data_IF_142828525750
#
_entry.id   IF_142828525750
#
_cell.length_a   1.000
_cell.length_b   1.000
_cell.length_c   1.000
_cell.angle_alpha   90.00
_cell.angle_beta   90.00
_cell.angle_gamma   90.00
#
_symmetry.space_group_name_H-M   'P 1'
#
loop_
_entity.id
_entity.type
_entity.pdbx_description
1 polymer ?
#
# COMPACT_ATOMS: atom_id res chain seq x y z
N UNK A 1 66.82 -18.44 -7.54
CA UNK A 1 65.74 -19.40 -6.85
C UNK A 1 65.85 -18.33 -5.45
N UNK A 2 64.78 -18.10 -5.08
CA UNK A 2 63.06 -18.69 -5.55
C UNK A 2 61.93 -17.29 -5.25
N UNK A 3 60.75 -16.93 -5.96
CA UNK A 3 59.69 -16.58 -5.34
C UNK A 3 59.74 -14.68 -5.07
N UNK A 4 59.29 -14.44 -6.85
CA UNK A 4 57.88 -13.83 -7.32
C UNK A 4 56.58 -13.48 -6.56
N UNK A 5 56.50 -12.23 -6.55
CA UNK A 5 55.47 -11.64 -6.34
C UNK A 5 54.58 -11.76 -5.15
N UNK A 6 54.21 -9.76 -4.53
CA UNK A 6 53.45 -9.67 -3.85
C UNK A 6 53.17 -8.60 -4.24
N UNK A 7 52.25 -8.58 -5.00
CA UNK A 7 51.13 -7.37 -5.13
C UNK A 7 49.76 -8.50 -5.71
N UNK A 8 49.11 -8.72 -4.76
CA UNK A 8 47.45 -9.66 -4.95
C UNK A 8 46.74 -8.28 -4.16
N UNK A 9 45.89 -7.49 -5.07
CA UNK A 9 44.93 -6.74 -3.98
C UNK A 9 43.76 -7.62 -3.51
N UNK A 10 44.18 -8.63 -2.59
CA UNK A 10 43.25 -9.33 -2.25
C UNK A 10 42.01 -8.52 -0.89
N UNK A 11 40.95 -8.23 -1.53
CA UNK A 11 39.52 -7.98 -1.54
C UNK A 11 38.89 -6.58 -1.23
N UNK A 12 39.14 -5.85 -2.17
CA UNK A 12 38.38 -4.42 -2.40
C UNK A 12 36.91 -4.80 -2.63
N UNK A 13 36.43 -5.60 -3.60
CA UNK A 13 34.89 -6.13 -3.67
C UNK A 13 34.25 -6.73 -2.51
N UNK A 14 34.91 -7.45 -1.82
CA UNK A 14 34.29 -8.04 -0.54
C UNK A 14 34.26 -6.72 0.71
N UNK A 15 35.45 -5.85 0.83
CA UNK A 15 34.53 -4.71 1.84
C UNK A 15 34.23 -3.27 1.29
N UNK A 16 34.15 -3.13 -0.37
CA UNK A 16 32.89 -2.51 -1.02
C UNK A 16 31.69 -3.32 -0.57
N UNK A 17 31.22 -4.60 -1.11
CA UNK A 17 30.55 -5.30 -0.67
C UNK A 17 29.59 -4.91 0.98
N UNK A 18 30.84 -5.20 1.44
CA UNK A 18 30.40 -4.98 3.32
C UNK A 18 30.47 -3.80 3.79
N UNK A 19 31.05 -2.73 2.95
CA UNK A 19 30.99 -1.14 3.03
C UNK A 19 28.97 -0.92 2.48
N UNK A 20 28.40 -1.41 1.54
CA UNK A 20 27.37 -0.99 1.09
C UNK A 20 26.14 -1.55 1.73
N UNK A 21 26.31 -2.88 2.39
CA UNK A 21 25.75 -3.77 3.64
C UNK A 21 25.30 -2.39 5.04
N UNK A 22 26.42 -2.36 5.14
CA UNK A 22 26.35 -1.99 6.75
C UNK A 22 26.03 -0.34 6.18
N UNK A 23 26.31 0.20 5.39
CA UNK A 23 26.00 1.90 4.44
C UNK A 23 24.16 1.66 4.88
N UNK A 24 23.76 0.60 3.53
CA UNK A 24 22.42 -0.10 3.44
C UNK A 24 21.40 0.05 5.05
N UNK A 25 22.20 -0.83 6.45
CA UNK A 25 22.17 -0.76 7.52
C UNK A 25 22.10 0.93 8.48
N UNK A 26 22.70 1.07 8.25
CA UNK A 26 22.82 2.61 8.83
C UNK A 26 21.74 4.16 8.68
N UNK A 27 21.31 3.78 7.19
CA UNK A 27 20.30 4.36 6.66
C UNK A 27 18.89 3.70 7.10
N UNK A 28 18.84 2.79 7.92
CA UNK A 28 17.90 2.22 8.33
C UNK A 28 16.93 1.21 6.78
N UNK A 29 17.72 0.47 5.94
CA UNK A 29 16.77 -0.17 5.14
C UNK A 29 16.78 -1.45 6.36
N UNK A 30 16.76 -1.71 7.19
CA UNK A 30 15.04 -2.18 7.61
C UNK A 30 14.00 -2.31 6.99
N UNK A 31 13.27 -3.55 6.96
CA UNK A 31 12.17 -3.60 6.33
C UNK A 31 11.12 -2.26 7.27
N UNK A 32 11.40 -0.89 6.83
CA UNK A 32 10.60 0.57 7.11
C UNK A 32 9.27 -0.26 6.83
N UNK A 33 8.41 -0.98 7.20
CA UNK A 33 7.30 -1.20 7.12
C UNK A 33 6.71 -1.23 5.53
N UNK A 34 6.40 -2.28 5.48
CA UNK A 34 5.54 -2.47 4.11
C UNK A 34 4.44 -1.42 4.55
N UNK A 35 4.94 -0.38 3.66
CA UNK A 35 3.80 0.10 2.42
C UNK A 35 2.96 -0.78 2.64
N UNK A 36 2.18 -1.55 2.72
CA UNK A 36 1.01 -2.19 2.26
C UNK A 36 0.49 -1.47 0.94
N UNK A 37 1.29 -2.09 0.32
CA UNK A 37 0.83 -1.97 -1.47
C UNK A 37 -0.63 -2.55 -1.15
N UNK A 38 -2.09 -1.54 -1.43
CA UNK A 38 -3.06 -2.40 -1.12
C UNK A 38 -2.90 -3.51 -2.26
N UNK A 39 -2.10 -4.79 -2.50
CA UNK A 39 -2.33 -5.58 -3.55
C UNK A 39 -3.82 -6.35 -3.06
N UNK A 40 -4.15 -6.71 -1.59
CA UNK A 40 -5.22 -7.21 -1.46
C UNK A 40 -6.15 -6.46 -1.04
N UNK A 41 -6.81 -5.50 -1.49
CA UNK A 41 -8.14 -5.13 -1.74
C UNK A 41 -8.90 -5.59 -2.72
N UNK A 42 -9.98 -6.36 -2.03
CA UNK A 42 -10.77 -7.03 -2.76
C UNK A 42 -11.42 -5.88 -3.73
N UNK A 43 -11.63 -5.87 -5.20
CA UNK A 43 -12.21 -5.23 -5.46
C UNK A 43 -13.31 -5.62 -6.08
N UNK A 44 -13.99 -6.70 -6.41
CA UNK A 44 -14.76 -7.15 -6.84
C UNK A 44 -15.57 -7.43 -5.28
N UNK A 45 -15.55 -7.37 -4.55
CA UNK A 45 -16.31 -8.01 -2.94
C UNK A 45 -15.86 -6.71 -2.01
N UNK A 46 -16.04 -5.49 -2.34
CA UNK A 46 -16.00 -4.22 -1.40
C UNK A 46 -16.74 -4.90 0.20
N UNK A 47 -16.17 -4.08 1.55
CA UNK A 47 -17.32 -4.11 2.34
C UNK A 47 -18.72 -3.36 2.43
N UNK A 48 -19.81 -3.51 2.66
CA UNK A 48 -20.78 -2.49 2.49
C UNK A 48 -20.44 -1.34 3.38
N UNK A 49 -19.87 -1.20 4.12
CA UNK A 49 -19.54 0.10 5.29
C UNK A 49 -18.55 1.00 4.60
N UNK A 50 -17.63 0.23 3.73
CA UNK A 50 -16.80 1.09 2.97
C UNK A 50 -16.85 1.87 1.68
N UNK A 51 -18.16 0.75 1.59
CA UNK A 51 -18.70 1.43 0.13
C UNK A 51 -19.84 2.76 0.16
N UNK A 52 -20.44 2.68 1.53
CA UNK A 52 -21.45 3.61 1.93
C UNK A 52 -20.47 4.74 1.91
N UNK A 53 -19.90 4.81 3.29
CA UNK A 53 -19.18 6.01 3.27
C UNK A 53 -18.19 6.68 2.02
N UNK A 54 -17.73 5.74 1.02
CA UNK A 54 -17.70 6.11 -0.28
C UNK A 54 -18.75 7.37 -1.21
N UNK A 55 -18.05 8.17 -2.01
CA UNK A 55 -19.07 9.27 -2.60
C UNK A 55 -19.82 8.36 -3.67
N UNK A 56 -21.14 8.67 -4.14
CA UNK A 56 -21.88 7.94 -4.59
C UNK A 56 -21.76 7.68 -6.56
N UNK A 57 -20.24 8.25 -6.87
CA UNK A 57 -20.20 8.26 -8.12
C UNK A 57 -18.53 7.14 -8.34
N UNK A 58 -18.21 6.71 -6.97
CA UNK A 58 -16.49 5.91 -6.70
C UNK A 58 -17.14 4.52 -6.07
N UNK A 59 -18.13 4.26 -6.25
CA UNK A 59 -18.70 3.08 -5.48
C UNK A 59 -18.45 2.10 -6.51
N UNK A 60 -18.47 0.34 -6.77
CA UNK A 60 -18.62 -0.35 -7.40
C UNK A 60 -19.57 -0.01 -8.38
N UNK A 61 -20.59 0.14 -7.92
CA UNK A 61 -21.55 0.04 -8.68
C UNK A 61 -22.50 1.55 -8.77
N UNK A 62 -22.74 2.68 -9.24
CA UNK A 62 -23.10 4.25 -8.93
C UNK A 62 -24.50 4.20 -9.30
N UNK A 63 -25.50 4.59 -7.60
CA UNK A 63 -26.45 4.92 -7.40
C UNK A 63 -26.22 5.77 -6.65
N UNK A 64 -27.47 6.83 -6.93
CA UNK A 64 -28.02 7.97 -5.75
C UNK A 64 -28.11 7.92 -4.29
N UNK A 65 -27.75 8.63 -3.89
CA UNK A 65 -27.98 8.67 -1.85
C UNK A 65 -29.82 9.61 -1.46
N UNK A 66 -30.21 9.82 -2.68
CA UNK A 66 -31.73 10.65 -2.63
C UNK A 66 -32.42 9.54 -2.54
N UNK A 67 -33.40 8.79 -2.35
CA UNK A 67 -34.86 8.17 -1.78
C UNK A 67 -36.28 9.32 -2.23
N UNK A 68 -37.14 8.57 -3.03
CA UNK A 68 -38.54 9.33 -2.42
C UNK A 68 -39.25 9.09 -1.66
N UNK A 69 -39.88 9.89 -0.40
CA UNK A 69 -40.37 9.23 0.72
C UNK A 69 -41.53 9.78 0.26
N UNK A 70 -42.98 9.14 0.60
CA UNK A 70 -44.53 8.27 0.37
C UNK A 70 -44.14 9.73 2.08
N UNK A 71 -44.11 11.03 2.88
CA UNK A 71 -44.93 11.37 3.86
C UNK A 71 -45.86 11.76 3.71
N UNK A 72 -46.72 10.82 4.44
CA UNK A 72 -47.84 10.90 4.49
C UNK A 72 -48.44 12.24 5.93
N UNK A 73 -48.94 13.04 5.69
CA UNK A 73 -49.58 14.13 6.79
C UNK A 73 -50.36 13.25 7.79
N UNK A 74 -49.98 13.32 9.52
CA UNK A 74 -51.56 12.77 10.18
C UNK A 74 -52.67 13.36 9.60
N UNK A 75 -52.81 14.20 9.14
CA UNK A 75 -53.84 14.71 9.57
C UNK A 75 -54.91 14.77 7.69
N UNK A 76 -54.09 13.83 6.43
CA UNK A 76 -54.73 13.94 5.46
C UNK A 76 -54.47 12.62 4.96
N UNK A 77 -55.00 12.21 3.87
CA UNK A 77 -55.76 10.69 3.94
C UNK A 77 -54.73 10.11 2.44
N UNK A 78 -54.28 11.24 1.97
CA UNK A 78 -54.15 11.21 0.39
C UNK A 78 -52.40 11.74 0.67
N UNK A 79 -51.50 10.85 -0.37
CA UNK A 79 -50.01 11.56 -0.02
C UNK A 79 -49.97 11.85 -1.76
#
# INVERSE_FOLDING_TARGET
MPLTKACQPRNSLRAIYQAILKFQSSIGYTARQGREMPLAVDLLHPDPEKERQRHKLKRLVQHPNSYFMDVKCPGCFKV
#
